data_IF_771180665857
#
_entry.id   IF_771180665857
#
_cell.length_a   1.000
_cell.length_b   1.000
_cell.length_c   1.000
_cell.angle_alpha   90.00
_cell.angle_beta   90.00
_cell.angle_gamma   90.00
#
_symmetry.space_group_name_H-M   'P 1'
#
loop_
_entity.id
_entity.type
_entity.pdbx_description
1 polymer ?
#
# COMPACT_ATOMS: atom_id res chain seq x y z
N UNK A 1 16.71 -14.99 19.51
CA UNK A 1 15.14 -14.05 19.59
C UNK A 1 15.20 -13.08 19.90
N UNK A 2 16.50 -12.74 20.60
CA UNK A 2 16.35 -11.05 20.87
C UNK A 2 17.29 -10.85 19.64
N UNK A 3 17.75 -11.70 18.63
CA UNK A 3 18.55 -11.31 17.29
C UNK A 3 17.63 -10.93 16.11
N UNK A 4 16.31 -11.10 16.17
CA UNK A 4 15.43 -11.38 15.58
C UNK A 4 14.23 -9.89 15.82
N UNK A 5 14.82 -9.18 17.10
CA UNK A 5 13.90 -8.12 17.74
C UNK A 5 15.01 -6.75 16.85
N UNK A 6 15.75 -7.05 16.69
CA UNK A 6 16.94 -5.99 16.23
C UNK A 6 16.36 -5.55 14.62
N UNK A 7 15.88 -6.53 14.04
CA UNK A 7 15.66 -6.40 12.73
C UNK A 7 14.86 -5.58 12.67
N UNK A 8 13.68 -5.88 13.26
CA UNK A 8 12.27 -5.14 13.50
C UNK A 8 12.66 -3.16 13.78
N UNK A 9 13.86 -2.70 14.04
CA UNK A 9 14.59 -1.68 14.21
C UNK A 9 15.37 -1.36 13.71
N UNK A 10 15.78 -2.23 12.94
CA UNK A 10 17.25 -1.49 11.90
C UNK A 10 16.89 -2.44 10.55
N UNK A 11 15.74 -2.72 10.20
CA UNK A 11 15.84 -2.99 8.47
C UNK A 11 14.35 -2.26 8.47
N UNK A 12 14.26 -1.08 8.19
CA UNK A 12 13.00 -0.27 7.43
C UNK A 12 13.93 0.14 6.32
N UNK A 13 14.45 -1.20 5.61
CA UNK A 13 14.39 -1.13 3.46
C UNK A 13 13.06 -0.92 3.65
N UNK A 14 11.95 0.02 2.96
CA UNK A 14 10.99 0.10 2.11
C UNK A 14 10.69 -0.57 1.17
N UNK A 15 11.36 -0.95 0.72
CA UNK A 15 11.44 -1.09 -0.96
C UNK A 15 10.35 -2.92 -1.29
N UNK A 16 9.73 -3.47 -0.44
CA UNK A 16 9.21 -4.51 -0.95
C UNK A 16 8.07 -4.12 -0.99
N UNK A 17 6.28 -3.64 -0.35
CA UNK A 17 5.54 -3.73 -0.11
C UNK A 17 4.41 -2.81 -0.78
N UNK A 18 5.04 -2.40 -1.92
CA UNK A 18 4.42 -1.27 -3.10
C UNK A 18 3.86 -1.91 -4.18
N UNK A 19 4.57 -3.01 -4.42
CA UNK A 19 4.50 -3.22 -5.99
C UNK A 19 3.44 -4.35 -6.39
N UNK A 20 2.71 -5.10 -5.51
CA UNK A 20 1.63 -5.82 -5.07
C UNK A 20 0.52 -5.29 -4.54
N UNK A 21 -0.29 -4.80 -5.57
CA UNK A 21 -1.84 -5.06 -5.38
C UNK A 21 -2.53 -6.01 -5.14
N UNK A 22 -2.47 -6.78 -3.77
CA UNK A 22 -3.35 -7.35 -3.43
C UNK A 22 -4.25 -6.52 -3.26
N UNK A 23 -5.54 -6.82 -3.23
CA UNK A 23 -6.87 -6.26 -3.37
C UNK A 23 -7.35 -7.64 -2.35
N UNK A 24 -6.90 -7.24 -0.97
CA UNK A 24 -7.31 -7.89 0.07
C UNK A 24 -8.27 -6.85 1.12
N UNK A 25 -9.59 -7.45 0.64
CA UNK A 25 -9.94 -6.69 2.07
C UNK A 25 -9.75 -7.19 3.38
N UNK A 26 -8.83 -7.15 3.63
CA UNK A 26 -8.45 -6.98 5.27
C UNK A 26 -9.72 -7.02 6.28
N UNK A 27 -10.64 -6.66 5.79
CA UNK A 27 -12.43 -6.79 6.59
C UNK A 27 -12.76 -8.01 6.73
N UNK A 28 -12.25 -9.33 5.84
CA UNK A 28 -12.14 -10.60 6.31
C UNK A 28 -11.76 -10.88 8.06
N UNK A 29 -12.78 -10.85 8.59
CA UNK A 29 -12.94 -11.27 10.14
C UNK A 29 -12.18 -12.29 10.54
N UNK A 30 -11.20 -12.39 11.35
CA UNK A 30 -10.67 -13.91 11.59
C UNK A 30 -11.59 -14.93 12.45
N UNK A 31 -11.68 -15.58 12.00
CA UNK A 31 -12.97 -16.82 12.50
C UNK A 31 -12.06 -17.44 13.90
N UNK A 32 -12.07 -16.48 15.30
CA UNK A 32 -12.23 -16.88 16.70
C UNK A 32 -12.96 -17.93 16.95
N UNK A 33 -12.21 -19.34 17.58
CA UNK A 33 -12.75 -20.25 18.63
C UNK A 33 -12.17 -20.17 19.74
N UNK A 34 -12.72 -20.09 21.19
CA UNK A 34 -12.17 -20.07 22.14
C UNK A 34 -12.89 -21.63 22.72
N UNK A 35 -11.81 -22.02 24.05
CA UNK A 35 -11.41 -23.39 24.34
C UNK A 35 -11.56 -23.07 26.21
N UNK A 36 -12.37 -23.51 26.85
CA UNK A 36 -11.74 -23.63 28.43
C UNK A 36 -11.77 -24.89 28.95
N UNK A 37 -10.68 -25.14 29.56
CA UNK A 37 -10.56 -26.43 30.52
C UNK A 37 -11.60 -26.79 31.41
N UNK A 38 -11.78 -28.19 31.39
CA UNK A 38 -12.66 -28.34 32.10
C UNK A 38 -12.94 -27.88 33.93
N UNK A 39 -13.91 -26.93 33.88
CA UNK A 39 -14.41 -27.15 35.54
C UNK A 39 -15.71 -25.76 35.05
N UNK A 40 -16.59 -25.80 34.96
CA UNK A 40 -17.75 -25.98 34.75
C UNK A 40 -18.00 -24.38 34.81
N UNK A 41 -18.20 -24.00 33.36
CA UNK A 41 -19.28 -23.08 32.72
C UNK A 41 -19.57 -22.21 31.67
N UNK A 42 -20.16 -22.13 31.11
CA UNK A 42 -20.73 -21.27 29.71
C UNK A 42 -19.69 -21.59 28.41
N UNK A 43 -20.01 -22.19 27.24
CA UNK A 43 -18.78 -22.33 26.65
C UNK A 43 -19.80 -21.76 25.32
N UNK A 44 -19.16 -21.00 24.27
CA UNK A 44 -19.24 -20.45 23.15
C UNK A 44 -19.92 -21.69 21.95
N UNK A 45 -19.25 -22.99 21.73
CA UNK A 45 -19.68 -23.76 20.91
C UNK A 45 -19.75 -25.32 21.79
N UNK A 46 -20.77 -25.83 21.59
CA UNK A 46 -21.18 -27.08 21.76
C UNK A 46 -20.14 -28.30 21.50
N UNK A 47 -19.39 -28.50 21.57
CA UNK A 47 -18.36 -29.99 21.70
C UNK A 47 -18.75 -30.97 21.24
N UNK A 48 -20.14 -31.31 21.70
CA UNK A 48 -21.52 -32.18 21.04
C UNK A 48 -21.70 -32.08 19.63
N UNK A 49 -21.66 -30.74 18.85
CA UNK A 49 -22.46 -30.05 17.84
C UNK A 49 -21.25 -29.68 16.82
N UNK A 50 -20.24 -29.16 17.06
CA UNK A 50 -19.46 -28.08 16.40
C UNK A 50 -18.29 -28.65 15.94
N UNK A 51 -17.72 -29.93 17.12
CA UNK A 51 -16.28 -30.83 17.09
C UNK A 51 -15.56 -30.79 15.78
N UNK A 52 -16.29 -31.21 14.61
CA UNK A 52 -16.47 -31.39 13.36
C UNK A 52 -14.93 -30.42 12.53
N UNK A 53 -16.01 -29.67 12.84
CA UNK A 53 -14.76 -28.46 12.18
C UNK A 53 -13.27 -28.43 12.63
N UNK A 54 -13.38 -28.38 13.70
CA UNK A 54 -12.40 -28.20 15.00
C UNK A 54 -11.31 -29.50 14.29
N UNK A 55 -11.95 -30.69 14.78
CA UNK A 55 -11.15 -32.13 14.28
C UNK A 55 -10.58 -31.70 12.88
N UNK A 56 -11.58 -31.49 11.89
CA UNK A 56 -11.23 -31.59 10.73
C UNK A 56 -10.25 -30.52 10.26
N UNK A 57 -10.25 -29.23 10.91
CA UNK A 57 -8.96 -28.37 10.43
C UNK A 57 -7.84 -28.74 11.45
N UNK A 58 -7.75 -29.61 12.65
CA UNK A 58 -6.64 -30.29 13.28
C UNK A 58 -5.78 -31.17 12.42
N UNK A 59 -6.67 -32.30 11.97
CA UNK A 59 -6.40 -33.44 10.99
C UNK A 59 -5.90 -32.79 9.64
N UNK A 60 -6.56 -31.53 9.02
CA UNK A 60 -5.70 -31.19 7.87
C UNK A 60 -4.19 -30.46 8.27
N UNK A 61 -4.20 -29.68 9.13
CA UNK A 61 -2.89 -29.25 9.43
C UNK A 61 -1.82 -30.24 9.83
N UNK A 62 -2.03 -31.71 10.16
CA UNK A 62 -1.08 -32.64 10.54
C UNK A 62 -1.28 -33.53 8.95
N UNK A 63 -2.34 -33.80 8.38
CA UNK A 63 -2.07 -33.96 6.75
C UNK A 63 -0.82 -33.19 5.93
N UNK A 64 -1.24 -31.28 5.90
CA UNK A 64 -0.10 -30.94 5.18
C UNK A 64 1.10 -30.81 6.12
N UNK A 65 1.47 -31.05 7.18
CA UNK A 65 2.78 -30.88 7.85
C UNK A 65 3.23 -31.58 7.67
N UNK A 66 2.61 -33.20 7.29
CA UNK A 66 3.58 -34.28 7.66
C UNK A 66 3.61 -34.83 5.71
N UNK A 67 2.68 -34.38 4.97
CA UNK A 67 2.87 -34.51 3.18
C UNK A 67 4.28 -34.46 2.98
N UNK A 68 4.76 -35.14 1.73
CA UNK A 68 5.81 -34.94 1.18
C UNK A 68 5.78 -34.06 -0.15
N UNK A 69 6.37 -33.04 -0.15
CA UNK A 69 6.16 -31.90 -0.95
C UNK A 69 7.49 -32.44 -1.80
N UNK A 70 7.35 -32.11 -3.17
CA UNK A 70 8.22 -32.10 -4.31
C UNK A 70 8.46 -30.85 -5.07
N UNK A 71 9.57 -30.69 -5.80
CA UNK A 71 9.61 -29.57 -6.53
C UNK A 71 8.38 -29.25 -7.03
N UNK A 72 7.81 -30.19 -8.11
CA UNK A 72 6.08 -29.79 -8.47
C UNK A 72 5.66 -29.04 -7.80
N UNK A 73 5.08 -29.08 -6.58
CA UNK A 73 4.33 -28.65 -5.10
C UNK A 73 5.14 -27.70 -5.34
N UNK A 74 6.24 -26.86 -4.99
CA UNK A 74 7.07 -25.84 -5.32
C UNK A 74 6.84 -24.95 -6.62
N UNK A 75 7.07 -25.79 -7.33
CA UNK A 75 6.81 -24.73 -9.01
C UNK A 75 4.80 -24.58 -8.67
N UNK A 76 3.79 -25.27 -8.28
CA UNK A 76 2.88 -25.03 -8.33
C UNK A 76 2.52 -23.73 -7.41
N UNK A 77 2.89 -23.84 -6.12
CA UNK A 77 3.03 -22.90 -4.87
C UNK A 77 3.40 -21.80 -5.84
N UNK A 78 4.48 -20.86 -6.45
CA UNK A 78 4.94 -20.20 -7.14
C UNK A 78 4.12 -19.80 -8.45
N UNK A 79 4.08 -20.55 -9.09
CA UNK A 79 2.87 -20.46 -9.93
C UNK A 79 1.77 -19.69 -9.43
N UNK A 80 0.76 -20.08 -8.46
CA UNK A 80 -0.48 -19.31 -7.81
C UNK A 80 0.43 -18.18 -7.24
N UNK A 81 1.46 -18.12 -6.74
CA UNK A 81 1.41 -17.05 -6.18
C UNK A 81 1.75 -16.05 -7.48
N UNK A 82 2.61 -15.84 -8.56
CA UNK A 82 2.93 -15.18 -9.72
C UNK A 82 1.48 -14.55 -10.20
N UNK A 83 0.47 -16.24 -10.43
CA UNK A 83 -0.76 -15.56 -10.85
C UNK A 83 -1.41 -14.53 -10.31
N UNK A 84 -1.47 -14.73 -8.91
CA UNK A 84 -2.57 -13.59 -8.06
C UNK A 84 -1.72 -11.96 -7.99
N UNK A 85 -0.32 -12.05 -8.31
CA UNK A 85 0.69 -10.34 -8.34
C UNK A 85 1.03 -10.33 -9.61
N UNK A 86 0.33 -10.76 -10.53
CA UNK A 86 0.43 -9.83 -11.84
C UNK A 86 0.06 -8.82 -11.62
N UNK A 87 0.84 -7.67 -11.69
CA UNK A 87 0.53 -5.99 -11.71
C UNK A 87 1.83 -5.39 -12.91
N UNK A 88 3.17 -5.87 -12.74
CA UNK A 88 4.26 -5.57 -13.85
C UNK A 88 5.28 -6.23 -13.76
N UNK A 89 6.19 -6.36 -14.92
CA UNK A 89 7.12 -7.35 -15.15
C UNK A 89 8.10 -7.30 -14.35
N UNK A 90 8.55 -5.98 -13.62
CA UNK A 90 9.48 -5.93 -12.51
C UNK A 90 9.02 -6.79 -10.95
N UNK A 91 7.65 -6.80 -11.09
CA UNK A 91 7.03 -7.42 -9.84
C UNK A 91 7.62 -9.22 -10.23
N UNK A 92 6.81 -9.55 -10.96
CA UNK A 92 7.26 -10.79 -11.77
C UNK A 92 8.97 -11.60 -11.58
N UNK A 93 9.81 -10.56 -11.63
CA UNK A 93 10.72 -10.51 -11.95
C UNK A 93 11.42 -10.87 -10.35
N UNK A 94 11.16 -9.49 -9.28
CA UNK A 94 11.30 -10.04 -7.71
C UNK A 94 10.77 -11.02 -7.37
N UNK A 95 9.19 -11.61 -7.70
CA UNK A 95 9.17 -13.49 -7.35
C UNK A 95 9.81 -14.33 -8.05
N UNK A 96 10.27 -14.19 -9.04
CA UNK A 96 10.92 -15.37 -9.73
C UNK A 96 12.57 -15.08 -8.86
N UNK A 97 13.00 -13.81 -8.71
CA UNK A 97 14.11 -14.20 -8.02
C UNK A 97 13.78 -14.79 -6.57
N UNK A 98 12.38 -14.27 -6.06
CA UNK A 98 12.58 -15.01 -4.27
C UNK A 98 12.06 -16.38 -4.68
N UNK A 99 11.82 -16.65 -5.59
CA UNK A 99 12.06 -18.18 -5.81
C UNK A 99 12.51 -19.26 -5.78
N UNK A 100 13.77 -18.32 -6.71
CA UNK A 100 15.66 -19.07 -6.75
C UNK A 100 15.95 -18.88 -5.58
N UNK A 101 15.96 -17.70 -4.30
CA UNK A 101 16.61 -17.66 -3.08
C UNK A 101 15.80 -18.44 -2.17
N UNK A 102 15.02 -19.11 -2.31
CA UNK A 102 13.76 -19.67 -1.27
C UNK A 102 14.68 -20.54 -0.77
N UNK A 103 14.96 -20.37 0.70
CA UNK A 103 15.16 -21.76 2.01
C UNK A 103 14.18 -21.82 2.97
N UNK A 104 14.04 -23.04 2.50
CA UNK A 104 13.16 -23.88 3.48
C UNK A 104 13.28 -23.60 4.96
N UNK A 105 14.78 -23.83 5.03
CA UNK A 105 15.29 -23.05 7.07
C UNK A 105 15.11 -21.38 7.14
N UNK A 106 14.52 -20.95 6.30
CA UNK A 106 14.22 -19.12 6.69
C UNK A 106 12.80 -18.95 6.36
N UNK A 107 11.69 -20.06 6.10
CA UNK A 107 10.23 -20.05 6.02
C UNK A 107 9.94 -18.82 6.56
N UNK A 108 10.04 -18.77 8.53
CA UNK A 108 9.95 -18.08 9.22
C UNK A 108 10.24 -16.10 8.67
N UNK A 109 11.48 -16.23 8.59
CA UNK A 109 11.50 -14.81 7.81
C UNK A 109 11.35 -14.30 6.96
N UNK A 110 10.78 -15.13 5.96
CA UNK A 110 10.00 -13.95 4.98
C UNK A 110 8.62 -14.33 5.53
N UNK A 111 8.17 -15.19 6.41
CA UNK A 111 6.53 -14.67 7.31
C UNK A 111 6.45 -13.59 7.79
N UNK A 112 7.81 -13.23 8.52
CA UNK A 112 7.73 -12.47 9.74
C UNK A 112 8.47 -10.59 9.10
N UNK A 113 8.69 -10.53 7.96
CA UNK A 113 8.67 -9.02 6.85
C UNK A 113 7.44 -9.31 6.47
N UNK A 114 7.50 -7.61 6.05
CA UNK A 114 6.19 -7.32 5.65
C UNK A 114 6.10 -7.46 4.08
N UNK A 115 5.64 -8.91 3.52
CA UNK A 115 6.10 -8.96 2.39
C UNK A 115 4.39 -9.70 1.84
N UNK A 116 4.53 -10.01 0.03
CA UNK A 116 3.43 -10.32 -0.47
C UNK A 116 3.11 -11.71 -0.18
N UNK A 117 3.78 -12.61 0.15
CA UNK A 117 3.70 -13.82 0.70
C UNK A 117 3.61 -14.21 1.74
N UNK A 118 3.26 -13.05 2.90
CA UNK A 118 2.52 -12.77 4.21
C UNK A 118 1.72 -12.23 3.84
N UNK A 119 0.84 -11.65 3.36
CA UNK A 119 -0.53 -11.26 3.03
C UNK A 119 -1.50 -12.01 2.60
N UNK A 120 -0.30 -12.92 0.91
CA UNK A 120 -1.32 -14.10 0.57
C UNK A 120 -1.37 -15.20 1.14
N UNK A 121 -0.37 -15.36 1.94
CA UNK A 121 -0.58 -16.63 3.37
C UNK A 121 -1.73 -16.41 3.96
N UNK A 122 -1.81 -15.26 4.73
CA UNK A 122 -3.23 -14.78 5.32
C UNK A 122 -4.57 -14.96 4.90
N UNK A 123 -4.13 -14.50 3.33
CA UNK A 123 -5.62 -14.41 2.82
C UNK A 123 -6.10 -16.14 2.59
N UNK A 124 -4.81 -17.19 2.05
CA UNK A 124 -5.52 -18.30 1.48
C UNK A 124 -5.97 -18.94 3.02
N UNK A 125 -5.32 -18.90 4.48
CA UNK A 125 -5.67 -19.14 5.74
C UNK A 125 -7.19 -18.64 6.04
N UNK A 126 -6.98 -17.43 5.78
CA UNK A 126 -8.94 -16.52 6.18
C UNK A 126 -9.66 -17.21 5.54
N UNK A 127 -9.26 -17.52 3.98
CA UNK A 127 -10.68 -18.22 3.28
C UNK A 127 -10.65 -19.53 3.49
N UNK A 128 -9.81 -20.39 3.85
CA UNK A 128 -10.08 -22.23 4.20
C UNK A 128 -10.33 -22.59 3.05
N UNK A 129 -9.76 -21.90 1.96
CA UNK A 129 -9.68 -22.34 0.33
C UNK A 129 -8.78 -23.59 0.31
N UNK A 130 -9.01 -24.99 -0.04
CA UNK A 130 -8.23 -26.18 0.37
C UNK A 130 -8.08 -26.23 -0.76
N UNK A 131 -7.92 -25.80 -2.09
CA UNK A 131 -6.87 -25.85 -3.29
C UNK A 131 -6.04 -25.26 -3.27
N UNK A 132 -5.65 -23.69 -2.58
CA UNK A 132 -5.32 -23.41 -2.45
C UNK A 132 -4.09 -23.55 -1.42
N UNK A 133 -4.91 -24.05 0.11
CA UNK A 133 -4.28 -24.62 1.38
C UNK A 133 -3.09 -25.38 0.60
N UNK A 134 -3.64 -26.30 -0.03
CA UNK A 134 -2.74 -27.35 -0.21
C UNK A 134 -1.77 -27.22 -1.35
N UNK A 135 -2.42 -26.50 -2.61
CA UNK A 135 -1.08 -25.39 -3.05
C UNK A 135 0.50 -24.92 -2.62
N UNK A 136 -0.56 -24.05 -1.30
CA UNK A 136 0.52 -23.28 -0.65
C UNK A 136 1.27 -24.06 0.97
N UNK A 137 0.93 -25.47 0.69
CA UNK A 137 1.51 -26.67 1.36
C UNK A 137 2.87 -26.86 1.76
N UNK A 138 3.66 -26.66 0.54
CA UNK A 138 4.87 -26.43 1.12
C UNK A 138 5.27 -25.53 2.02
N UNK A 139 5.26 -24.24 1.69
CA UNK A 139 5.45 -23.12 2.17
C UNK A 139 5.17 -23.18 4.19
N UNK A 140 3.69 -23.87 3.87
CA UNK A 140 3.10 -23.81 5.03
C UNK A 140 4.06 -24.81 6.03
N UNK A 141 4.48 -26.13 5.46
CA UNK A 141 4.93 -27.27 6.17
C UNK A 141 6.27 -26.59 6.88
N UNK A 142 7.06 -26.09 5.95
CA UNK A 142 8.26 -25.21 6.22
C UNK A 142 8.55 -24.06 7.45
N UNK A 143 7.25 -23.76 7.03
CA UNK A 143 7.01 -22.78 8.38
C UNK A 143 6.77 -23.19 9.55
N UNK A 144 5.59 -23.94 9.60
CA UNK A 144 5.26 -25.08 10.67
C UNK A 144 6.06 -25.31 11.20
N UNK A 145 7.17 -26.01 10.44
CA UNK A 145 8.64 -26.83 10.93
C UNK A 145 9.57 -26.44 11.96
N UNK A 146 9.35 -24.55 11.79
CA UNK A 146 10.33 -23.83 12.15
C UNK A 146 9.57 -23.47 13.45
N UNK A 147 8.48 -22.96 13.18
CA UNK A 147 7.25 -22.57 14.67
C UNK A 147 7.78 -23.86 15.29
N UNK A 148 7.33 -24.94 15.45
CA UNK A 148 7.75 -25.95 16.31
C UNK A 148 8.98 -26.13 17.04
N UNK A 149 9.93 -25.85 15.97
CA UNK A 149 11.36 -25.98 16.60
C UNK A 149 11.90 -24.83 17.55
N UNK A 150 11.42 -23.80 17.26
CA UNK A 150 11.47 -22.47 17.79
C UNK A 150 10.83 -22.79 18.91
N UNK A 151 9.30 -23.44 19.24
CA UNK A 151 8.56 -23.36 20.83
C UNK A 151 9.20 -24.36 21.44
N UNK A 152 10.13 -25.42 20.73
CA UNK A 152 10.62 -26.33 21.99
C UNK A 152 12.06 -25.94 22.50
N UNK A 153 12.32 -25.06 21.49
CA UNK A 153 13.41 -24.00 22.14
C UNK A 153 13.16 -23.31 23.47
N UNK A 154 12.00 -22.46 23.09
CA UNK A 154 11.19 -21.75 24.08
C UNK A 154 10.69 -22.32 25.28
N UNK A 155 10.43 -23.13 24.92
CA UNK A 155 10.06 -24.24 26.78
C UNK A 155 11.74 -24.89 27.35
N UNK A 156 12.59 -25.29 26.28
CA UNK A 156 13.67 -25.90 26.73
C UNK A 156 14.21 -24.63 28.22
N UNK A 157 13.85 -23.35 27.44
CA UNK A 157 14.87 -22.26 27.69
C UNK A 157 13.85 -21.62 28.74
N UNK A 158 12.53 -22.71 29.50
CA UNK A 158 12.40 -22.40 31.26
C UNK A 158 10.88 -20.99 30.62
N UNK A 159 10.49 -20.73 29.58
CA UNK A 159 9.76 -19.43 29.26
C UNK A 159 8.36 -20.08 28.81
N UNK A 160 7.46 -20.18 29.91
CA UNK A 160 5.78 -20.92 30.19
C UNK A 160 5.12 -20.15 29.68
N UNK A 161 5.15 -18.75 29.97
CA UNK A 161 4.39 -17.69 30.27
C UNK A 161 4.97 -16.44 29.57
N UNK A 162 4.19 -16.11 28.03
CA UNK A 162 4.19 -14.78 27.38
C UNK A 162 3.38 -13.57 27.29
N UNK A 163 3.45 -12.36 27.49
CA UNK A 163 2.93 -11.36 27.45
C UNK A 163 2.71 -10.85 25.99
N UNK A 164 1.94 -11.14 24.98
CA UNK A 164 1.78 -10.51 23.37
C UNK A 164 0.57 -9.54 23.10
N UNK A 165 0.96 -8.56 22.64
CA UNK A 165 -0.56 -7.94 22.20
C UNK A 165 -0.62 -7.69 20.90
N UNK A 166 -1.79 -7.74 20.03
CA UNK A 166 -2.23 -7.53 18.90
C UNK A 166 -3.43 -6.59 18.89
N UNK A 167 -2.84 -6.05 17.60
CA UNK A 167 -3.85 -4.18 17.50
C UNK A 167 -4.49 -4.92 16.10
N UNK A 168 -5.78 -4.77 16.58
CA UNK A 168 -6.91 -5.40 15.25
C UNK A 168 -8.35 -4.86 15.44
N UNK A 169 -9.06 -4.17 14.16
CA UNK A 169 -10.31 -4.42 14.07
C UNK A 169 -11.13 -5.43 14.19
N UNK A 170 -12.08 -5.22 14.84
CA UNK A 170 -12.73 -6.24 15.46
C UNK A 170 -14.39 -5.99 15.80
N UNK A 171 -15.66 -6.56 14.82
CA UNK A 171 -16.97 -6.10 15.09
C UNK A 171 -17.09 -5.89 16.65
N UNK A 172 -18.16 -4.74 17.01
CA UNK A 172 -18.06 -4.41 18.53
C UNK A 172 -19.08 -6.16 19.10
N UNK A 173 -19.81 -6.70 18.54
CA UNK A 173 -19.90 -8.17 18.81
C UNK A 173 -18.81 -9.00 19.45
N UNK A 174 -17.59 -9.05 18.21
CA UNK A 174 -16.60 -10.03 18.77
C UNK A 174 -15.70 -9.71 19.83
N UNK A 175 -15.45 -8.44 19.91
CA UNK A 175 -14.64 -7.74 20.87
C UNK A 175 -15.81 -8.04 22.53
N UNK A 176 -16.75 -8.03 22.66
CA UNK A 176 -17.85 -8.37 23.71
C UNK A 176 -17.51 -9.56 24.35
N UNK A 177 -17.59 -10.61 22.82
CA UNK A 177 -17.16 -12.56 22.75
C UNK A 177 -15.71 -12.56 23.59
N UNK A 178 -14.64 -11.74 23.23
CA UNK A 178 -13.22 -11.83 23.47
C UNK A 178 -13.03 -11.61 24.72
N UNK A 179 -13.73 -10.24 25.40
CA UNK A 179 -13.35 -9.73 26.86
C UNK A 179 -14.66 -11.08 27.67
N UNK A 180 -15.75 -11.55 27.25
CA UNK A 180 -15.76 -12.62 28.04
C UNK A 180 -15.72 -13.98 27.93
N UNK A 181 -14.41 -13.89 27.13
CA UNK A 181 -13.80 -15.34 27.18
C UNK A 181 -12.35 -14.98 27.86
N UNK A 182 -12.24 -13.80 28.37
CA UNK A 182 -11.11 -13.68 29.55
C UNK A 182 -10.65 -15.11 30.56
N UNK A 183 -9.31 -15.39 30.66
CA UNK A 183 -9.61 -16.83 31.37
C UNK A 183 -9.56 -18.16 30.14
N UNK A 184 -9.95 -18.06 28.70
CA UNK A 184 -10.28 -18.94 28.32
C UNK A 184 -9.10 -19.45 27.37
N UNK A 185 -8.85 -20.38 26.50
CA UNK A 185 -8.16 -20.83 25.38
C UNK A 185 -8.61 -20.44 24.24
N UNK A 186 -7.96 -20.17 23.13
CA UNK A 186 -8.20 -19.40 22.02
C UNK A 186 -7.40 -19.95 20.99
N UNK A 187 -8.48 -20.88 19.71
CA UNK A 187 -7.83 -21.61 18.36
C UNK A 187 -8.31 -20.68 17.30
N UNK A 188 -7.71 -20.95 16.30
CA UNK A 188 -8.28 -19.92 15.18
C UNK A 188 -7.59 -20.29 14.16
N UNK A 189 -8.14 -20.39 12.56
CA UNK A 189 -8.31 -20.63 11.59
C UNK A 189 -6.72 -19.98 10.50
N UNK A 190 -5.80 -19.55 11.42
CA UNK A 190 -4.56 -19.10 11.03
C UNK A 190 -3.85 -19.00 12.55
N UNK A 191 -2.29 -18.30 11.49
CA UNK A 191 -0.99 -17.87 12.53
C UNK A 191 -1.95 -16.22 13.33
N UNK A 192 -1.14 -16.10 14.36
CA UNK A 192 -1.26 -14.67 15.42
C UNK A 192 -0.50 -14.01 14.85
N UNK A 193 -0.05 -12.95 14.12
CA UNK A 193 0.90 -11.89 14.37
C UNK A 193 0.76 -11.14 15.87
N UNK A 194 1.69 -11.14 16.69
CA UNK A 194 1.66 -10.37 17.75
C UNK A 194 3.11 -9.67 18.20
N UNK A 195 3.26 -8.65 18.97
CA UNK A 195 3.98 -8.34 19.72
C UNK A 195 4.05 -8.04 20.89
N UNK A 196 4.84 -7.92 21.77
CA UNK A 196 5.55 -7.38 22.82
C UNK A 196 5.11 -6.30 23.66
N UNK A 197 5.51 -5.26 22.93
CA UNK A 197 5.04 -3.81 22.85
C UNK A 197 3.67 -3.53 22.40
N UNK A 198 3.28 -3.27 23.37
CA UNK A 198 2.28 -2.28 24.03
C UNK A 198 1.55 -1.52 22.86
N UNK A 199 2.48 -0.67 22.95
CA UNK A 199 2.69 1.12 21.92
C UNK A 199 2.66 0.03 20.26
N UNK A 200 3.53 -0.64 20.10
CA UNK A 200 3.40 -1.14 18.49
C UNK A 200 2.07 -1.99 18.01
N UNK A 201 1.13 -2.23 18.98
CA UNK A 201 -0.14 -2.95 18.66
C UNK A 201 -1.17 -2.03 18.79
N UNK A 202 -1.23 -0.84 19.32
CA UNK A 202 -1.93 0.49 20.01
C UNK A 202 -1.92 1.28 18.42
N UNK A 203 -0.39 1.61 18.03
CA UNK A 203 -0.17 1.89 16.46
C UNK A 203 -1.20 1.29 15.39
N UNK A 204 -0.90 0.26 15.53
CA UNK A 204 -1.32 -0.90 14.14
C UNK A 204 -2.94 -0.56 14.13
N UNK A 205 -3.61 -0.18 15.44
CA UNK A 205 -4.99 0.26 15.38
C UNK A 205 -5.56 1.61 14.85
N UNK A 206 -4.54 2.50 15.01
CA UNK A 206 -4.54 4.13 14.90
C UNK A 206 -4.71 4.14 13.03
N UNK A 207 -3.30 3.36 12.86
CA UNK A 207 -2.76 3.41 11.31
C UNK A 207 -3.92 2.78 10.39
N UNK A 208 -4.75 1.54 10.88
CA UNK A 208 -5.72 0.87 10.17
C UNK A 208 -6.95 1.76 10.34
N UNK A 209 -7.13 2.73 11.50
CA UNK A 209 -8.36 3.62 11.49
C UNK A 209 -8.05 4.81 10.23
N UNK A 210 -7.02 4.99 10.34
CA UNK A 210 -7.06 6.26 9.51
C UNK A 210 -6.68 6.13 8.56
N UNK A 211 -5.93 5.30 7.65
CA UNK A 211 -5.59 4.51 6.26
C UNK A 211 -6.70 3.92 5.56
N UNK A 212 -7.72 3.43 6.15
CA UNK A 212 -8.81 2.40 5.13
C UNK A 212 -10.21 3.19 4.93
N UNK A 213 -10.55 4.25 6.21
CA UNK A 213 -11.89 4.27 6.47
C UNK A 213 -12.32 5.95 5.44
N UNK A 214 -11.02 6.51 5.33
CA UNK A 214 -10.74 7.75 4.97
C UNK A 214 -10.52 8.28 3.62
N UNK A 215 -9.40 7.76 3.43
CA UNK A 215 -9.50 7.94 1.35
C UNK A 215 -10.16 7.37 1.29
N UNK A 216 -10.82 6.07 1.41
CA UNK A 216 -11.05 5.10 0.62
C UNK A 216 -13.15 6.19 -0.33
N UNK A 217 -13.48 6.27 0.98
CA UNK A 217 -14.96 7.25 0.79
C UNK A 217 -14.57 8.56 0.22
N UNK A 218 -13.75 9.24 0.05
CA UNK A 218 -13.48 10.85 -0.34
C UNK A 218 -13.39 10.31 -2.03
N UNK A 219 -12.24 9.03 -2.08
CA UNK A 219 -12.02 8.88 -3.28
C UNK A 219 -13.08 8.32 -4.28
N UNK A 220 -14.01 7.43 -3.48
CA UNK A 220 -15.08 7.14 -4.28
C UNK A 220 -15.86 7.99 -4.43
N UNK A 221 -16.32 9.20 -3.58
CA UNK A 221 -16.95 10.30 -3.88
C UNK A 221 -16.55 10.90 -4.76
N UNK A 222 -15.40 11.67 -5.21
CA UNK A 222 -14.66 12.41 -5.81
C UNK A 222 -14.38 11.38 -7.96
N UNK A 223 -14.78 9.65 -7.90
CA UNK A 223 -14.32 9.34 -8.73
C UNK A 223 -16.51 9.46 -9.31
N UNK A 224 -17.23 9.39 -8.16
CA UNK A 224 -18.74 9.28 -8.81
C UNK A 224 -18.70 10.96 -8.80
N UNK A 225 -17.89 11.94 -9.08
CA UNK A 225 -17.88 12.90 -8.91
C UNK A 225 -18.71 14.21 -8.55
N UNK A 226 -18.89 13.72 -7.15
CA UNK A 226 -19.40 14.64 -6.10
C UNK A 226 -18.45 15.10 -5.15
N UNK A 227 -18.06 15.57 -5.83
CA UNK A 227 -16.74 16.91 -5.26
C UNK A 227 -17.32 17.76 -3.68
N UNK A 228 -18.65 17.69 -3.36
CA UNK A 228 -18.74 18.64 -2.46
C UNK A 228 -18.81 17.69 -1.18
N UNK A 229 -20.06 16.23 -1.63
CA UNK A 229 -20.11 15.11 -0.51
C UNK A 229 -18.32 14.59 0.13
N UNK A 230 -17.48 14.87 -1.11
CA UNK A 230 -16.39 13.81 -0.61
C UNK A 230 -15.64 14.98 0.39
N UNK A 231 -15.58 16.59 0.26
CA UNK A 231 -15.14 17.54 0.60
C UNK A 231 -15.49 17.63 1.87
N UNK A 232 -16.95 17.90 2.14
CA UNK A 232 -17.53 17.79 3.44
C UNK A 232 -17.29 16.51 4.47
N UNK A 233 -16.81 15.02 3.82
CA UNK A 233 -17.01 14.38 4.57
C UNK A 233 -15.13 14.04 5.08
N UNK A 234 -13.92 14.92 4.57
CA UNK A 234 -13.38 15.01 4.92
C UNK A 234 -12.83 16.54 5.56
N UNK A 235 -13.80 17.04 5.93
CA UNK A 235 -13.74 18.42 6.72
C UNK A 235 -14.48 17.84 7.76
N UNK A 236 -15.52 17.34 7.99
CA UNK A 236 -16.25 16.19 9.00
C UNK A 236 -15.29 15.35 9.96
N UNK A 237 -14.51 14.70 9.26
CA UNK A 237 -13.42 13.77 9.73
C UNK A 237 -12.68 15.09 10.46
N UNK A 238 -11.78 16.16 9.90
CA UNK A 238 -10.99 17.08 10.98
C UNK A 238 -11.35 17.72 12.01
N UNK A 239 -13.09 17.36 12.11
CA UNK A 239 -13.34 18.10 13.12
C UNK A 239 -14.32 17.12 14.16
N UNK A 240 -14.61 16.19 13.65
CA UNK A 240 -14.88 14.42 14.42
C UNK A 240 -13.83 13.94 15.39
N UNK A 241 -12.55 13.93 15.00
CA UNK A 241 -11.48 13.65 15.97
C UNK A 241 -10.33 14.44 16.08
N UNK A 242 -10.27 14.61 17.16
CA UNK A 242 -9.66 15.58 17.77
C UNK A 242 -7.79 14.89 18.33
N UNK A 243 -8.04 13.47 17.87
CA UNK A 243 -6.73 12.96 17.61
C UNK A 243 -5.85 12.78 16.73
N UNK A 244 -6.54 13.33 15.35
CA UNK A 244 -5.53 12.75 13.90
C UNK A 244 -4.54 13.37 13.97
N UNK A 245 -3.58 12.79 13.83
CA UNK A 245 -2.39 13.29 14.32
C UNK A 245 -1.44 13.90 12.72
N UNK A 246 -0.64 15.12 13.19
CA UNK A 246 -0.24 16.19 12.15
C UNK A 246 -0.21 15.58 10.78
N UNK A 247 0.67 14.34 10.15
CA UNK A 247 0.82 13.75 9.11
C UNK A 247 -0.37 13.58 8.29
N UNK A 248 -1.41 13.00 9.25
CA UNK A 248 -2.68 13.07 8.35
C UNK A 248 -3.84 14.18 8.05
N UNK A 249 -3.56 14.69 9.07
CA UNK A 249 -4.14 16.01 9.23
C UNK A 249 -3.36 16.53 7.27
N UNK A 250 -1.90 16.50 7.03
CA UNK A 250 -1.51 16.85 6.30
C UNK A 250 -2.28 16.20 5.00
N UNK A 251 -1.84 15.07 5.01
CA UNK A 251 -2.65 14.09 3.90
C UNK A 251 -4.47 14.37 3.27
N UNK A 252 -5.37 14.79 4.73
CA UNK A 252 -6.10 14.68 4.30
C UNK A 252 -6.80 16.14 3.99
N UNK A 253 -6.06 17.58 3.79
CA UNK A 253 -5.92 18.63 3.57
C UNK A 253 -5.10 18.56 1.96
N UNK A 254 -4.10 17.65 1.86
CA UNK A 254 -3.75 17.26 0.05
C UNK A 254 -5.20 16.71 -0.54
N UNK A 255 -5.58 16.12 0.06
CA UNK A 255 -7.04 15.42 -1.25
C UNK A 255 -8.02 16.52 -1.20
N UNK A 256 -8.40 16.87 -0.32
CA UNK A 256 -9.40 17.92 0.08
C UNK A 256 -8.71 19.15 -1.32
N UNK A 257 -7.37 19.37 -1.34
CA UNK A 257 -7.00 20.54 -2.73
C UNK A 257 -6.61 20.18 -3.87
N UNK A 258 -6.96 18.82 -4.37
CA UNK A 258 -6.57 17.68 -4.62
C UNK A 258 -8.24 18.07 -5.59
N UNK A 259 -9.09 17.75 -5.18
CA UNK A 259 -10.66 17.62 -5.14
C UNK A 259 -11.11 18.80 -5.44
N UNK A 260 -11.01 20.15 -4.48
CA UNK A 260 -11.20 21.46 -4.93
C UNK A 260 -10.50 21.97 -6.02
N UNK A 261 -9.25 21.35 -6.96
CA UNK A 261 -9.10 21.73 -7.87
C UNK A 261 -9.74 21.04 -9.26
N UNK A 262 -9.92 19.72 -8.95
CA UNK A 262 -10.71 19.08 -9.92
C UNK A 262 -12.60 19.36 -9.94
N UNK A 263 -12.52 20.20 -9.25
CA UNK A 263 -14.31 20.72 -8.84
C UNK A 263 -14.35 22.71 -9.33
N UNK A 264 -13.23 23.07 -9.62
CA UNK A 264 -12.49 24.46 -10.32
C UNK A 264 -13.00 25.33 -9.17
N UNK A 265 -12.86 24.72 -8.13
CA UNK A 265 -12.47 25.62 -6.97
C UNK A 265 -10.78 25.83 -6.29
N UNK A 266 -10.69 26.74 -7.43
CA UNK A 266 -8.86 26.85 -7.39
C UNK A 266 -8.04 27.85 -6.50
N UNK A 267 -9.36 28.65 -5.44
CA UNK A 267 -8.66 29.16 -4.60
C UNK A 267 -8.79 28.68 -3.51
N UNK A 268 -9.90 27.78 -3.21
CA UNK A 268 -9.82 26.64 -1.96
C UNK A 268 -8.74 26.60 -1.97
N UNK A 269 -8.29 25.46 -3.59
CA UNK A 269 -7.49 24.40 -3.54
C UNK A 269 -6.21 25.42 -3.09
N UNK A 270 -5.69 26.51 -3.52
CA UNK A 270 -4.53 26.90 -3.12
C UNK A 270 -4.54 27.17 -1.29
N UNK A 271 -5.38 27.09 -1.05
CA UNK A 271 -5.41 27.55 0.95
C UNK A 271 -5.29 26.08 1.01
N UNK A 272 -5.55 24.87 0.97
CA UNK A 272 -5.38 23.54 1.46
C UNK A 272 -3.82 23.72 1.18
N UNK A 273 -3.46 23.36 -0.49
CA UNK A 273 -1.79 23.00 -0.55
C UNK A 273 -0.77 23.69 0.34
N UNK A 274 -1.15 25.16 0.96
CA UNK A 274 -0.79 25.99 0.98
C UNK A 274 -0.24 25.43 3.18
N UNK A 275 -1.60 24.90 3.38
CA UNK A 275 -1.68 24.56 4.87
C UNK A 275 -1.14 22.99 4.77
N UNK A 276 -0.73 22.18 3.77
CA UNK A 276 -0.29 20.50 3.53
C UNK A 276 1.31 21.11 3.82
N UNK A 277 1.79 22.37 2.70
CA UNK A 277 3.17 23.20 2.96
C UNK A 277 3.37 23.21 4.52
N UNK A 278 2.68 23.95 5.36
CA UNK A 278 3.28 24.37 6.31
C UNK A 278 3.02 22.79 7.04
N UNK A 279 2.82 22.20 7.16
CA UNK A 279 2.25 20.90 7.60
C UNK A 279 3.68 20.21 7.44
N UNK A 280 4.06 19.70 6.11
CA UNK A 280 5.38 19.05 5.79
C UNK A 280 6.62 19.37 6.40
N UNK A 281 7.58 18.93 7.13
CA UNK A 281 8.71 19.47 7.75
C UNK A 281 9.23 19.27 6.56
N UNK A 282 10.81 20.28 6.60
CA UNK A 282 11.17 19.71 5.37
C UNK A 282 12.59 18.86 5.58
N UNK A 283 12.14 17.99 6.57
CA UNK A 283 13.78 16.32 6.65
C UNK A 283 12.64 14.93 6.99
N UNK A 284 11.39 15.04 6.28
CA UNK A 284 10.71 13.67 6.35
C UNK A 284 11.14 13.16 5.11
N UNK A 285 12.16 12.36 4.87
CA UNK A 285 11.88 11.57 3.37
C UNK A 285 10.65 10.19 3.52
N UNK A 286 10.20 10.85 3.19
CA UNK A 286 9.10 9.88 2.94
C UNK A 286 9.39 8.71 1.81
N UNK A 287 9.50 7.53 2.04
CA UNK A 287 9.94 6.21 1.07
C UNK A 287 9.33 6.29 0.56
N UNK A 288 9.43 7.25 -0.53
CA UNK A 288 8.63 6.80 -2.05
C UNK A 288 8.77 5.56 -2.61
N UNK A 289 8.06 4.45 -1.97
CA UNK A 289 7.67 3.14 -2.51
C UNK A 289 7.23 3.49 -3.92
N UNK A 290 8.77 2.61 -5.07
CA UNK A 290 8.50 2.97 -6.50
C UNK A 290 7.43 1.66 -6.72
N UNK A 291 6.08 2.07 -6.99
CA UNK A 291 4.87 1.36 -6.96
C UNK A 291 4.98 1.22 -8.54
N UNK A 292 5.37 0.31 -9.55
CA UNK A 292 5.14 0.04 -10.71
C UNK A 292 3.76 0.14 -11.38
N UNK A 293 3.07 0.35 -10.44
CA UNK A 293 1.71 1.01 -10.64
C UNK A 293 1.62 1.93 -10.77
N UNK A 294 1.91 3.30 -11.80
CA UNK A 294 1.74 4.64 -11.66
C UNK A 294 0.57 4.99 -10.74
N UNK A 295 0.28 5.56 -9.85
CA UNK A 295 -0.62 6.81 -9.31
C UNK A 295 -0.66 7.65 -9.85
N UNK A 296 -1.64 8.73 -10.36
CA UNK A 296 -0.88 9.68 -10.92
C UNK A 296 -0.63 10.78 -9.36
N UNK A 297 0.04 11.87 -10.13
CA UNK A 297 0.48 12.71 -9.14
C UNK A 297 -0.71 13.37 -8.40
N UNK A 298 -2.07 12.86 -8.63
CA UNK A 298 -3.40 13.43 -8.09
C UNK A 298 -4.06 12.45 -7.01
N UNK A 299 -3.06 11.04 -6.67
CA UNK A 299 -3.86 9.59 -6.38
C UNK A 299 -3.82 10.27 -4.44
N UNK A 300 -5.52 10.21 -4.15
CA UNK A 300 -5.19 10.91 -3.04
C UNK A 300 -4.61 10.02 -2.12
N UNK A 301 -4.09 8.52 -1.85
CA UNK A 301 -3.45 7.87 -1.15
C UNK A 301 -1.76 7.84 -1.07
N UNK A 302 -0.73 8.71 -2.02
CA UNK A 302 0.30 9.63 -1.89
C UNK A 302 0.89 10.31 -0.64
N UNK A 303 1.62 10.09 0.12
CA UNK A 303 2.20 10.78 0.89
C UNK A 303 3.16 12.22 -0.02
N UNK A 304 2.57 13.25 0.46
CA UNK A 304 2.08 14.55 -0.43
C UNK A 304 3.95 15.14 0.21
N UNK A 305 4.65 14.96 -0.89
CA UNK A 305 5.99 15.71 -0.95
C UNK A 305 6.45 16.94 -1.26
N UNK A 306 7.25 17.50 -0.87
CA UNK A 306 6.95 18.86 -1.47
C UNK A 306 6.91 19.03 -3.30
N UNK A 307 7.23 18.15 -4.10
CA UNK A 307 7.20 18.07 -5.42
C UNK A 307 6.03 18.01 -5.90
N UNK A 308 4.87 17.15 -5.09
CA UNK A 308 3.43 17.33 -4.87
C UNK A 308 2.86 18.31 -4.97
N UNK A 309 3.15 18.50 -3.94
CA UNK A 309 2.30 19.76 -3.40
C UNK A 309 3.03 21.49 -4.17
N UNK A 310 4.27 21.65 -4.70
CA UNK A 310 4.59 22.65 -5.99
C UNK A 310 3.97 21.94 -7.50
N UNK A 311 3.76 21.09 -7.80
CA UNK A 311 3.05 20.41 -9.09
C UNK A 311 1.82 20.88 -8.81
N UNK A 312 1.22 20.76 -8.41
CA UNK A 312 -0.79 21.19 -7.62
C UNK A 312 -0.77 22.53 -7.72
N UNK A 313 0.07 23.09 -7.16
CA UNK A 313 0.25 25.02 -7.05
C UNK A 313 0.48 25.00 -8.21
N UNK A 314 1.79 24.48 -9.31
CA UNK A 314 1.92 24.94 -10.22
C UNK A 314 0.47 25.07 -11.42
N UNK A 315 0.02 23.85 -10.99
CA UNK A 315 -0.99 24.00 -11.94
C UNK A 315 -2.58 24.53 -11.33
N UNK A 316 -2.61 24.36 -10.36
CA UNK A 316 -3.79 25.61 -9.92
C UNK A 316 -3.57 26.90 -10.16
N UNK A 317 -2.32 27.24 -10.31
CA UNK A 317 -2.24 28.67 -10.78
C UNK A 317 -1.67 28.76 -12.35
N UNK A 318 -1.40 28.04 -12.71
CA UNK A 318 -1.79 27.73 -14.34
C UNK A 318 -3.73 28.15 -14.54
N UNK A 319 -4.51 27.48 -13.96
CA UNK A 319 -5.99 27.66 -13.88
C UNK A 319 -6.43 28.52 -13.34
N UNK A 320 -5.87 29.19 -13.02
CA UNK A 320 -6.27 30.68 -12.76
C UNK A 320 -5.46 32.07 -13.39
N UNK A 321 -4.98 31.46 -14.73
CA UNK A 321 -4.13 31.95 -15.33
C UNK A 321 -2.91 33.22 -14.69
N UNK A 322 -2.67 32.56 -13.22
CA UNK A 322 -1.27 33.45 -12.87
C UNK A 322 0.12 32.91 -13.11
N UNK A 323 0.55 33.52 -14.23
CA UNK A 323 1.83 32.98 -14.70
C UNK A 323 2.82 33.19 -13.89
N UNK A 324 3.07 34.22 -13.11
CA UNK A 324 4.39 34.72 -12.24
C UNK A 324 4.30 33.38 -10.96
N UNK A 325 2.82 33.67 -10.34
CA UNK A 325 2.90 32.00 -9.44
C UNK A 325 3.43 30.89 -10.04
N UNK A 326 2.64 30.30 -11.07
CA UNK A 326 2.77 29.64 -11.95
C UNK A 326 4.07 28.57 -11.57
N UNK A 327 4.96 29.65 -12.36
CA UNK A 327 6.46 29.65 -12.91
C UNK A 327 7.35 29.80 -11.61
N UNK A 328 7.20 29.84 -10.63
CA UNK A 328 7.97 30.26 -9.58
C UNK A 328 7.36 28.69 -8.75
N UNK A 329 6.25 28.23 -8.52
CA UNK A 329 6.35 26.89 -7.87
C UNK A 329 6.41 25.42 -9.21
N UNK A 330 6.58 26.10 -10.12
CA UNK A 330 7.01 24.77 -11.42
C UNK A 330 8.34 24.75 -10.83
N UNK A 331 8.98 25.83 -10.49
CA UNK A 331 10.98 25.83 -10.10
C UNK A 331 10.89 25.44 -8.91
N UNK A 332 10.13 25.72 -8.40
CA UNK A 332 10.45 25.15 -7.02
C UNK A 332 9.94 23.65 -6.59
N UNK A 333 9.40 23.22 -7.59
CA UNK A 333 9.05 21.50 -8.13
C UNK A 333 10.22 20.95 -8.64
N UNK A 334 11.02 21.48 -9.68
CA UNK A 334 11.46 20.67 -10.32
C UNK A 334 13.35 21.23 -9.07
N UNK A 335 13.66 21.62 -8.17
CA UNK A 335 14.41 21.77 -7.48
C UNK A 335 13.94 20.66 -6.12
N UNK A 336 12.91 19.58 -5.77
CA UNK A 336 12.69 19.04 -5.37
C UNK A 336 13.21 17.71 -5.45
N UNK A 337 13.61 16.80 -5.04
CA UNK A 337 14.20 15.22 -4.86
C UNK A 337 12.85 14.47 -5.54
N UNK A 338 12.94 13.37 -6.05
CA UNK A 338 11.67 12.86 -6.92
C UNK A 338 12.06 11.95 -8.03
N UNK A 339 11.21 10.75 -8.15
CA UNK A 339 11.92 9.99 -9.46
C UNK A 339 11.44 10.63 -10.69
N UNK A 340 12.27 9.76 -11.66
CA UNK A 340 12.15 10.42 -13.06
C UNK A 340 10.71 10.58 -13.51
N UNK A 341 10.08 9.70 -13.25
CA UNK A 341 8.34 9.82 -13.25
C UNK A 341 7.75 10.72 -12.97
N UNK A 342 8.02 11.56 -11.54
CA UNK A 342 7.38 12.37 -10.89
C UNK A 342 7.97 13.67 -11.43
N UNK A 343 9.21 13.63 -11.85
CA UNK A 343 9.61 15.31 -12.71
C UNK A 343 9.12 15.04 -14.10
N UNK A 344 8.61 14.08 -14.84
CA UNK A 344 8.39 13.66 -16.56
C UNK A 344 6.84 14.46 -15.92
N UNK A 345 6.41 14.43 -14.92
CA UNK A 345 4.27 15.06 -15.05
C UNK A 345 5.07 15.99 -14.33
N UNK A 346 5.99 17.01 -14.02
CA UNK A 346 6.23 18.38 -13.30
C UNK A 346 6.39 18.63 -14.96
N UNK A 347 7.18 18.70 -15.68
CA UNK A 347 7.46 19.20 -17.14
C UNK A 347 6.38 19.05 -18.50
N UNK A 348 5.64 17.79 -18.00
CA UNK A 348 4.36 17.78 -18.58
C UNK A 348 3.87 18.49 -18.69
N UNK A 349 2.85 18.64 -17.18
CA UNK A 349 2.23 19.83 -17.06
C UNK A 349 2.52 21.48 -17.45
N UNK A 350 3.66 21.54 -17.12
CA UNK A 350 3.78 22.79 -17.33
C UNK A 350 4.50 22.94 -18.89
N UNK A 351 5.15 21.92 -19.73
CA UNK A 351 4.95 22.07 -21.31
C UNK A 351 3.37 22.54 -21.43
N UNK A 352 2.67 21.94 -21.48
CA UNK A 352 0.80 22.24 -22.00
C UNK A 352 0.70 23.23 -21.43
N UNK A 353 1.31 24.49 -20.37
CA UNK A 353 1.29 25.73 -19.55
C UNK A 353 1.32 26.50 -20.65
N UNK A 354 2.94 26.43 -20.86
CA UNK A 354 3.66 27.30 -21.79
C UNK A 354 2.76 26.98 -23.43
N UNK A 355 2.55 25.88 -24.39
CA UNK A 355 1.73 25.89 -25.23
C UNK A 355 0.50 26.26 -24.85
N UNK A 356 -0.28 27.31 -24.29
CA UNK A 356 -1.45 27.99 -23.66
C UNK A 356 -0.88 29.04 -23.45
N UNK A 357 0.20 29.38 -23.33
CA UNK A 357 0.94 30.64 -23.40
C UNK A 357 1.41 30.99 -24.86
N UNK A 358 1.19 30.29 -25.37
CA UNK A 358 1.58 30.66 -26.88
C UNK A 358 3.25 30.63 -27.20
N UNK A 359 4.06 29.85 -26.50
CA UNK A 359 5.82 30.11 -26.32
C UNK A 359 5.81 28.04 -26.71
N UNK A 360 5.73 28.20 -27.90
CA UNK A 360 5.25 26.81 -28.55
C UNK A 360 6.96 26.14 -28.38
N UNK A 361 8.02 26.62 -28.36
CA UNK A 361 9.48 26.30 -28.44
C UNK A 361 10.13 25.60 -26.87
N UNK A 362 9.33 26.51 -25.97
CA UNK A 362 9.02 26.37 -24.74
C UNK A 362 8.77 25.08 -23.74
N UNK A 363 7.25 24.86 -24.62
CA UNK A 363 6.68 24.46 -24.46
C UNK A 363 7.03 22.56 -25.00
N UNK A 364 7.58 22.57 -26.50
CA UNK A 364 8.29 21.76 -27.11
C UNK A 364 9.66 21.32 -26.10
N UNK A 365 10.28 22.05 -25.26
CA UNK A 365 11.39 21.60 -25.04
C UNK A 365 10.56 20.97 -23.47
N UNK A 366 10.33 21.65 -22.62
CA UNK A 366 9.65 20.72 -21.78
C UNK A 366 9.09 19.33 -22.16
N UNK A 367 8.11 19.28 -22.99
CA UNK A 367 7.24 17.66 -23.39
C UNK A 367 8.26 16.57 -23.48
N UNK A 368 9.71 17.50 -24.81
CA UNK A 368 10.46 16.68 -25.06
C UNK A 368 11.41 15.99 -23.43
N UNK A 369 11.77 16.53 -22.75
CA UNK A 369 12.27 16.18 -21.68
C UNK A 369 11.35 15.62 -21.14
N UNK A 370 10.36 15.74 -20.75
CA UNK A 370 9.40 14.60 -20.20
C UNK A 370 9.08 13.60 -20.91
N UNK A 371 9.30 13.11 -22.09
CA UNK A 371 9.44 11.62 -23.02
C UNK A 371 10.70 11.05 -22.44
N UNK A 372 11.83 11.57 -22.43
CA UNK A 372 13.05 11.14 -22.21
C UNK A 372 12.64 10.60 -21.13
N UNK A 373 12.45 11.01 -20.10
CA UNK A 373 12.49 10.57 -18.28
C UNK A 373 11.99 9.33 -18.65
N UNK A 374 10.77 9.22 -19.27
CA UNK A 374 9.73 7.90 -19.30
C UNK A 374 10.12 6.88 -20.10
N UNK A 375 11.48 6.87 -21.38
CA UNK A 375 11.31 6.23 -22.11
C UNK A 375 11.49 4.86 -21.91
N UNK A 376 11.55 4.40 -20.93
CA UNK A 376 11.74 2.84 -20.46
C UNK A 376 10.31 2.66 -19.32
N UNK A 377 9.22 3.44 -19.40
CA UNK A 377 8.14 3.59 -18.87
C UNK A 377 6.72 2.94 -19.28
N UNK A 378 5.73 2.57 -18.94
CA UNK A 378 4.61 1.77 -19.81
C UNK A 378 3.77 3.09 -20.46
N UNK A 379 4.03 4.54 -19.36
CA UNK A 379 2.88 5.78 -20.12
C UNK A 379 3.88 6.60 -21.28
N UNK A 380 5.08 5.98 -21.90
CA UNK A 380 5.88 6.51 -22.64
C UNK A 380 5.17 6.78 -23.37
N UNK A 381 4.13 6.11 -24.34
CA UNK A 381 2.99 6.34 -25.57
C UNK A 381 1.84 7.18 -24.76
N UNK A 382 1.85 7.57 -23.39
CA UNK A 382 0.75 9.05 -23.24
C UNK A 382 1.94 10.28 -23.52
N UNK A 383 2.62 10.29 -23.28
CA UNK A 383 3.92 11.28 -23.07
C UNK A 383 4.17 11.95 -24.33
N UNK A 384 4.24 10.62 -25.15
CA UNK A 384 4.58 10.85 -26.34
C UNK A 384 3.69 11.27 -27.53
N UNK A 385 2.32 11.12 -27.32
CA UNK A 385 1.05 11.69 -27.86
C UNK A 385 0.82 12.77 -27.51
N UNK A 386 1.35 13.38 -26.24
CA UNK A 386 1.16 14.73 -25.74
C UNK A 386 1.87 15.63 -26.63
N UNK A 387 3.54 15.11 -27.34
CA UNK A 387 4.74 15.70 -27.62
C UNK A 387 4.21 16.11 -29.03
N UNK A 388 3.56 14.98 -29.35
CA UNK A 388 3.27 14.66 -31.14
C UNK A 388 1.80 15.49 -31.83
N UNK A 389 1.28 16.00 -30.58
CA UNK A 389 0.22 16.36 -30.82
C UNK A 389 0.57 18.15 -30.91
N UNK A 390 1.69 18.59 -29.95
CA UNK A 390 2.64 19.93 -29.95
C UNK A 390 2.52 20.37 -31.37
N UNK A 391 3.64 19.08 -31.77
CA UNK A 391 4.24 19.04 -33.04
C UNK A 391 3.70 19.25 -34.47
N UNK A 392 2.07 19.14 -34.34
CA UNK A 392 1.50 19.47 -35.47
C UNK A 392 1.11 20.88 -35.75
N UNK A 393 1.48 21.79 -34.21
CA UNK A 393 1.39 23.10 -34.46
C UNK A 393 2.36 24.22 -34.34
N UNK A 394 3.43 23.15 -34.87
CA UNK A 394 5.05 23.77 -35.40
C UNK A 394 5.11 24.01 -36.90
N UNK A 395 5.19 24.76 -37.43
CA UNK A 395 5.53 24.88 -38.99
C UNK A 395 6.20 24.20 -39.13
N UNK A 396 6.29 23.23 -39.98
CA UNK A 396 7.09 22.16 -40.58
C UNK A 396 8.57 22.99 -41.86
N UNK A 397 9.41 22.94 -41.03
CA UNK A 397 11.14 23.13 -41.65
C UNK A 397 11.38 21.90 -42.23
N UNK A 398 10.40 22.13 -43.49
CA UNK A 398 10.90 21.70 -44.92
C UNK A 398 10.57 22.42 -46.19
N UNK A 399 11.09 23.35 -46.01
CA UNK A 399 11.29 24.43 -47.48
C UNK A 399 12.86 24.80 -47.29
N UNK A 400 13.80 23.01 -48.04
CA UNK A 400 14.76 23.68 -48.35
C UNK A 400 14.82 24.16 -50.17
N UNK A 401 15.24 25.70 -49.80
CA UNK A 401 15.29 26.03 -51.46
C UNK A 401 15.87 25.35 -52.51
N UNK A 402 15.17 24.66 -53.37
CA UNK A 402 15.73 24.10 -54.53
C UNK A 402 15.44 25.50 -55.90
N UNK A 403 16.62 26.37 -56.03
CA UNK A 403 16.73 27.08 -57.01
C UNK A 403 16.83 26.01 -58.34
N UNK A 404 15.67 27.06 -59.27
CA UNK A 404 16.34 26.69 -60.68
C UNK A 404 15.24 27.41 -61.80
N UNK A 405 15.98 28.69 -61.70
CA UNK A 405 15.48 29.23 -63.05
C UNK A 405 16.94 30.31 -63.51
#
# INVERSE_FOLDING_TARGET
MDDLERTKSSVLSTDDASDYEVNVSDELTVTFNTFKPISGRATFCDLNKESLKFLLTQALTEIMAHMHYDEHHFNQMWNLFHQRCFVNATAAQKIRNLADDYKADQAINYYSQDSCLFRFLNEILRLENFENLFKFGCYISDLYNQLENLEKQQIQNGRQNITVFRGKKYPTHVIQQLKDSVGNLITLNGLISTTKMYNVAARSILDARLNYKYSDVGDILQQFGDHTSAIDFYQRMLDEDENISGQHRCRIYFNIGVIAEDSGRNRGAINYFKQVNSCVKSSESFDIEESTQLKPLIAPNIAATKLHIYNNLTRVYMNIEDERSARKYFQDAVEQNGSQFEHATVLRNFGFFEFKCRKLQDAKRYLEQAVDLVKNYVCYGDFKRSLDALLTHLPTSTGTSTTSS
#
